data_IF_667155758664
#
_entry.id   IF_667155758664
#
_cell.length_a   1.000
_cell.length_b   1.000
_cell.length_c   1.000
_cell.angle_alpha   90.00
_cell.angle_beta   90.00
_cell.angle_gamma   90.00
#
_symmetry.space_group_name_H-M   'P 1'
#
loop_
_entity.id
_entity.type
_entity.pdbx_description
1 polymer ?
#
# COMPACT_ATOMS: atom_id res chain seq x y z
N UNK A 1 -3.39 -1.73 6.46
CA UNK A 1 -3.85 -0.06 6.85
C UNK A 1 -5.64 0.15 6.07
N UNK A 2 -6.38 0.46 6.84
CA UNK A 2 -8.03 0.73 6.49
C UNK A 2 -8.07 1.69 7.03
N UNK A 3 -9.21 2.43 5.97
CA UNK A 3 -9.62 3.93 6.02
C UNK A 3 -10.67 3.82 7.40
N UNK A 4 -11.48 4.38 8.53
CA UNK A 4 -11.84 4.27 9.46
C UNK A 4 -13.60 4.11 8.93
N UNK A 5 -13.80 4.81 7.61
CA UNK A 5 -15.01 4.51 7.39
C UNK A 5 -15.52 2.97 6.92
N UNK A 6 -14.30 2.27 6.27
CA UNK A 6 -14.65 0.97 6.14
C UNK A 6 -14.19 -0.33 6.98
N UNK A 7 -14.20 0.61 8.38
CA UNK A 7 -14.29 -0.03 9.66
C UNK A 7 -15.50 -0.66 10.72
N UNK A 8 -16.79 -0.09 9.96
CA UNK A 8 -17.60 -0.32 10.55
C UNK A 8 -18.31 -1.85 10.34
N UNK A 9 -19.42 -2.09 11.65
CA UNK A 9 -20.36 -2.69 11.53
C UNK A 9 -19.08 -4.50 11.16
N UNK A 10 -20.23 -5.37 10.84
CA UNK A 10 -19.49 -7.26 10.68
C UNK A 10 -18.58 -6.57 9.76
N UNK A 11 -18.10 -5.82 8.59
CA UNK A 11 -16.76 -5.63 8.05
C UNK A 11 -15.66 -5.31 8.75
N UNK A 12 -16.20 -4.66 9.44
CA UNK A 12 -14.75 -3.92 10.57
C UNK A 12 -14.78 -5.09 11.67
N UNK A 13 -15.47 -6.12 11.90
CA UNK A 13 -14.97 -7.21 12.84
C UNK A 13 -13.91 -7.68 12.22
N UNK A 14 -14.75 -8.28 11.27
CA UNK A 14 -13.64 -9.21 10.20
C UNK A 14 -12.30 -8.63 9.69
N UNK A 15 -12.49 -7.29 9.44
CA UNK A 15 -11.02 -6.71 9.11
C UNK A 15 -10.27 -7.07 10.55
N UNK A 16 -10.79 -6.16 11.55
CA UNK A 16 -10.32 -6.00 12.89
C UNK A 16 -8.87 -7.98 12.95
N UNK A 17 -9.56 -8.61 12.80
CA UNK A 17 -9.29 -10.19 12.51
C UNK A 17 -8.72 -10.60 11.52
N UNK A 18 -8.25 -10.01 10.18
CA UNK A 18 -6.83 -9.79 9.69
C UNK A 18 -6.31 -9.41 9.85
N UNK A 19 -6.30 -8.63 11.09
CA UNK A 19 -4.44 -7.39 11.62
C UNK A 19 -4.85 -5.98 10.89
N UNK A 20 -6.01 -5.33 10.10
CA UNK A 20 -6.61 -4.74 9.88
C UNK A 20 -6.66 -3.57 11.02
N UNK A 21 -6.09 -2.25 10.90
CA UNK A 21 -6.15 -1.13 11.88
C UNK A 21 -6.72 0.00 11.17
N UNK A 22 -7.54 1.02 12.10
CA UNK A 22 -7.78 2.13 11.00
C UNK A 22 -7.10 3.15 11.05
N UNK A 23 -6.91 3.93 10.02
CA UNK A 23 -6.48 5.35 9.72
C UNK A 23 -7.34 6.35 9.69
N UNK A 24 -7.04 7.42 10.16
CA UNK A 24 -8.04 8.38 9.77
C UNK A 24 -7.45 9.14 8.93
N UNK A 25 -8.19 9.26 8.04
CA UNK A 25 -7.52 10.19 6.39
C UNK A 25 -7.03 11.66 7.07
N UNK A 26 -7.95 12.66 7.50
CA UNK A 26 -8.53 13.30 7.78
C UNK A 26 -7.29 14.19 8.79
N UNK A 27 -6.96 13.26 9.64
CA UNK A 27 -6.06 13.64 10.90
C UNK A 27 -5.60 12.39 11.23
N UNK A 28 -4.47 12.14 10.56
CA UNK A 28 -3.21 11.02 10.80
C UNK A 28 -2.13 11.09 11.82
N UNK A 29 -2.87 10.98 13.04
CA UNK A 29 -2.31 10.73 14.37
C UNK A 29 -1.00 10.00 14.49
N UNK A 30 0.44 11.06 14.90
CA UNK A 30 1.56 10.30 15.49
C UNK A 30 1.69 8.75 15.58
N UNK A 31 0.46 8.68 16.76
CA UNK A 31 0.18 7.20 17.18
C UNK A 31 0.37 6.21 16.11
N UNK A 32 -0.61 6.25 15.00
CA UNK A 32 -0.22 5.59 13.86
C UNK A 32 0.77 5.00 13.24
N UNK A 33 1.53 6.45 12.42
CA UNK A 33 2.75 6.10 12.10
C UNK A 33 3.67 5.10 13.39
N UNK A 34 3.48 5.67 14.53
CA UNK A 34 4.61 5.02 15.47
C UNK A 34 3.75 3.09 15.17
N UNK A 35 2.87 3.19 15.65
CA UNK A 35 2.72 1.97 15.43
C UNK A 35 2.33 1.38 14.06
N UNK A 36 2.82 1.63 12.80
CA UNK A 36 3.09 1.16 12.35
C UNK A 36 4.73 0.89 11.79
N UNK A 37 5.29 1.77 12.12
CA UNK A 37 6.76 1.36 12.61
C UNK A 37 7.20 0.66 13.37
N UNK A 38 6.53 0.21 14.14
CA UNK A 38 6.59 -0.83 15.61
C UNK A 38 6.00 -1.90 14.70
N UNK A 39 5.03 -2.14 14.12
CA UNK A 39 5.22 -3.82 12.76
C UNK A 39 6.41 -4.09 12.73
N UNK A 40 6.64 -2.96 11.83
CA UNK A 40 7.88 -3.14 10.93
C UNK A 40 8.61 -3.35 11.89
N UNK A 41 9.30 -2.97 13.04
CA UNK A 41 10.42 -3.31 13.91
C UNK A 41 10.39 -4.56 13.87
N UNK A 42 8.84 -5.11 14.14
CA UNK A 42 8.73 -6.38 14.72
C UNK A 42 9.07 -7.68 13.60
N UNK A 43 9.41 -6.86 12.18
CA UNK A 43 9.34 -7.99 11.34
C UNK A 43 8.10 -8.38 10.85
N UNK A 44 6.52 -8.15 11.15
CA UNK A 44 5.19 -7.73 10.60
C UNK A 44 5.44 -6.96 9.60
N UNK A 45 4.70 -8.32 8.48
CA UNK A 45 4.24 -7.51 7.23
C UNK A 45 3.51 -6.75 7.67
N UNK A 46 3.53 -5.00 6.24
CA UNK A 46 2.50 -4.37 6.50
C UNK A 46 1.94 -4.22 5.10
N UNK A 47 0.57 -3.93 4.87
CA UNK A 47 0.24 -3.65 3.96
C UNK A 47 -0.38 -2.05 3.78
N UNK A 48 0.16 -1.43 2.24
CA UNK A 48 -0.32 0.04 2.24
C UNK A 48 -1.02 0.44 1.43
N UNK A 49 -2.12 0.77 0.70
CA UNK A 49 -2.95 1.29 -0.12
C UNK A 49 -2.42 2.69 -0.32
N UNK A 50 -1.12 3.32 -0.97
CA UNK A 50 -0.50 4.48 -0.80
C UNK A 50 -1.62 5.73 -1.64
N UNK A 51 -2.32 5.46 -2.72
CA UNK A 51 -3.49 6.46 -3.06
C UNK A 51 -4.61 6.81 -1.84
N UNK A 52 -4.75 5.59 -0.91
CA UNK A 52 -5.88 5.94 0.18
C UNK A 52 -7.44 6.24 -0.36
N UNK A 53 -7.90 5.80 -1.66
CA UNK A 53 -9.04 5.71 -2.50
C UNK A 53 -9.13 4.72 -3.28
N UNK A 54 -10.15 4.05 -3.65
CA UNK A 54 -10.51 3.31 -4.42
C UNK A 54 -10.58 3.84 -5.99
N UNK A 55 -9.15 3.37 -7.24
CA UNK A 55 -9.45 3.62 -8.27
C UNK A 55 -10.31 2.75 -8.69
N UNK A 56 -11.25 3.10 -9.11
CA UNK A 56 -11.84 1.85 -10.12
C UNK A 56 -12.13 2.11 -11.79
N UNK A 57 -11.17 3.25 -12.20
CA UNK A 57 -11.54 3.28 -13.50
C UNK A 57 -10.28 3.61 -13.97
N UNK A 58 -9.08 3.10 -13.34
CA UNK A 58 -7.38 3.24 -14.04
C UNK A 58 -6.99 5.09 -13.90
N UNK A 59 -7.71 6.01 -13.41
CA UNK A 59 -7.48 7.32 -13.18
C UNK A 59 -5.70 6.97 -12.53
N UNK A 60 -4.88 8.18 -12.68
CA UNK A 60 -3.53 7.76 -12.75
C UNK A 60 -3.50 8.33 -10.73
N UNK A 61 -2.66 7.35 -10.65
CA UNK A 61 -2.56 6.96 -9.34
C UNK A 61 -1.76 8.01 -8.17
N UNK A 62 -2.42 8.62 -7.46
CA UNK A 62 -1.97 9.77 -6.77
C UNK A 62 -1.59 9.36 -5.38
N UNK A 63 -0.14 8.67 -5.23
CA UNK A 63 0.84 8.48 -4.20
C UNK A 63 0.90 9.73 -3.15
N UNK A 64 0.34 9.40 -1.67
CA UNK A 64 0.46 10.50 -0.98
C UNK A 64 1.42 9.87 -0.06
N UNK A 65 2.32 10.91 0.13
CA UNK A 65 3.83 11.12 0.55
C UNK A 65 3.48 10.77 2.02
N UNK A 66 2.68 10.32 2.65
CA UNK A 66 2.86 9.39 4.06
C UNK A 66 3.15 8.27 4.01
N UNK A 67 3.66 7.12 2.84
CA UNK A 67 4.09 6.10 2.52
C UNK A 67 5.82 6.43 2.96
N UNK A 68 6.20 7.35 2.35
CA UNK A 68 7.77 7.71 2.07
C UNK A 68 8.32 7.87 3.44
N UNK A 69 7.46 9.16 3.98
CA UNK A 69 7.94 9.10 5.85
C UNK A 69 7.77 7.99 6.80
N UNK A 70 6.97 6.95 6.49
CA UNK A 70 6.78 5.98 7.33
C UNK A 70 8.16 5.03 7.16
N UNK A 71 8.17 4.77 5.56
CA UNK A 71 9.92 3.78 5.31
C UNK A 71 11.09 4.41 5.75
N UNK A 72 11.00 5.47 5.32
CA UNK A 72 12.22 6.36 6.41
C UNK A 72 12.14 6.41 8.05
N UNK A 73 10.85 6.10 8.15
CA UNK A 73 11.12 6.56 9.97
C UNK A 73 11.35 4.77 10.69
N UNK A 74 10.92 3.61 9.68
CA UNK A 74 10.93 2.51 9.87
C UNK A 74 12.66 1.94 9.27
N UNK A 75 12.56 2.95 7.99
CA UNK A 75 14.46 2.52 7.83
C UNK A 75 15.19 2.83 8.77
N UNK A 76 15.23 3.92 9.62
CA UNK A 76 16.24 4.56 10.53
C UNK A 76 15.77 3.63 11.66
N UNK A 77 15.36 2.53 12.19
CA UNK A 77 15.01 2.04 13.64
C UNK A 77 15.51 0.27 12.53
N UNK A 78 15.52 0.01 11.72
CA UNK A 78 15.40 -1.64 11.57
C UNK A 78 17.08 -1.35 10.25
N UNK A 79 17.63 -0.47 10.18
CA UNK A 79 18.85 -0.62 9.46
C UNK A 79 17.93 0.04 7.62
N UNK A 80 17.34 -1.05 7.28
CA UNK A 80 16.74 -0.96 6.05
C UNK A 80 15.87 -1.64 6.03
N UNK A 81 14.50 -1.25 4.74
CA UNK A 81 13.12 -2.42 4.67
C UNK A 81 13.11 -1.71 3.26
N UNK A 82 12.30 -2.89 3.00
CA UNK A 82 11.92 -3.21 1.48
C UNK A 82 10.83 -3.33 1.33
N UNK A 83 10.21 -2.46 0.07
CA UNK A 83 8.75 -1.94 -0.23
C UNK A 83 8.39 -2.55 -1.46
N UNK A 84 7.42 -3.52 -1.58
CA UNK A 84 6.92 -4.67 -2.96
C UNK A 84 6.53 -3.93 -3.31
N UNK A 85 6.01 -3.20 -4.62
CA UNK A 85 5.05 -2.91 -5.30
C UNK A 85 4.45 -3.93 -5.97
N UNK A 86 2.63 -3.86 -5.72
CA UNK A 86 1.97 -4.90 -6.11
C UNK A 86 0.57 -4.16 -6.81
N UNK A 87 0.70 -4.61 -8.03
CA UNK A 87 -0.33 -4.77 -8.85
C UNK A 87 -1.35 -5.59 -9.19
N UNK A 88 -3.06 -4.94 -8.31
CA UNK A 88 -4.08 -5.62 -8.62
C UNK A 88 -5.11 -6.00 -9.67
N UNK A 89 -5.42 -6.46 -10.28
CA UNK A 89 -6.38 -6.77 -11.14
C UNK A 89 -7.75 -7.32 -11.55
N UNK A 90 -8.53 -7.16 -11.51
CA UNK A 90 -9.97 -7.93 -11.24
C UNK A 90 -10.40 -7.95 -12.92
N UNK A 91 -11.31 -9.17 -13.49
CA UNK A 91 -11.46 -9.57 -14.91
C UNK A 91 -12.94 -8.04 -14.49
N UNK A 92 -13.10 -7.86 -14.17
CA UNK A 92 -13.95 -6.90 -13.77
C UNK A 92 -14.10 -5.79 -13.01
N UNK A 93 -14.72 -4.42 -13.66
CA UNK A 93 -14.63 -3.14 -12.32
C UNK A 93 -15.13 -3.30 -11.35
N UNK A 94 -16.80 -3.99 -11.68
CA UNK A 94 -17.10 -4.17 -10.45
C UNK A 94 -16.71 -5.93 -10.55
N UNK A 95 -16.10 -6.11 -9.47
CA UNK A 95 -15.50 -7.52 -9.29
C UNK A 95 -16.86 -8.00 -9.39
N UNK A 96 -17.15 -9.85 -9.67
CA UNK A 96 -18.10 -10.67 -9.38
C UNK A 96 -17.40 -11.50 -8.68
N UNK A 97 -18.42 -12.61 -7.96
CA UNK A 97 -18.15 -13.52 -7.21
C UNK A 97 -17.80 -14.64 -8.50
N UNK A 98 -17.05 -15.52 -8.42
CA UNK A 98 -16.36 -16.31 -9.15
C UNK A 98 -15.19 -15.73 -10.21
N UNK A 99 -15.25 -14.27 -10.00
CA UNK A 99 -14.28 -13.72 -11.43
C UNK A 99 -12.55 -13.99 -11.25
N UNK A 100 -12.19 -13.67 -12.43
CA UNK A 100 -10.73 -13.79 -12.17
C UNK A 100 -10.14 -12.35 -11.49
N UNK A 101 -9.11 -13.00 -10.71
CA UNK A 101 -8.08 -11.84 -9.72
C UNK A 101 -6.74 -12.54 -10.47
N UNK A 102 -5.99 -10.91 -10.70
CA UNK A 102 -4.14 -11.31 -10.71
C UNK A 102 -3.54 -10.17 -9.75
N UNK A 103 -2.78 -11.13 -9.34
CA UNK A 103 -1.87 -10.18 -8.05
C UNK A 103 -0.24 -10.18 -9.08
N UNK A 104 -0.17 -9.15 -9.58
CA UNK A 104 1.64 -9.09 -9.63
C UNK A 104 2.43 -8.58 -8.58
N UNK A 105 3.20 -8.67 -8.37
CA UNK A 105 4.95 -8.43 -7.30
C UNK A 105 5.75 -7.47 -8.54
N UNK A 106 5.87 -6.28 -8.31
CA UNK A 106 7.39 -5.54 -8.80
C UNK A 106 8.09 -5.81 -8.22
N UNK A 107 9.32 -5.39 -8.71
CA UNK A 107 10.41 -5.28 -8.06
C UNK A 107 10.52 -4.47 -7.12
N UNK A 108 11.07 -5.31 -5.43
CA UNK A 108 11.27 -4.32 -4.39
C UNK A 108 12.70 -3.31 -4.40
N UNK A 109 11.64 -2.10 -3.94
CA UNK A 109 12.47 -1.13 -3.35
C UNK A 109 13.28 -0.76 -2.12
N UNK A 110 14.06 -1.06 -2.12
CA UNK A 110 15.11 -0.58 -0.59
C UNK A 110 15.21 0.92 -0.22
N UNK A 111 14.87 0.76 0.92
CA UNK A 111 14.89 1.77 1.71
C UNK A 111 15.82 1.51 2.54
N UNK A 112 16.61 2.68 2.61
CA UNK A 112 17.90 2.59 4.08
C UNK A 112 17.75 3.63 4.67
N UNK A 113 18.61 3.60 5.71
CA UNK A 113 18.46 4.94 6.41
C UNK A 113 19.36 6.31 5.82
N UNK A 114 19.98 6.15 5.20
CA UNK A 114 21.14 6.75 4.36
C UNK A 114 20.44 7.03 2.63
N UNK A 115 19.14 6.60 2.34
CA UNK A 115 18.90 7.06 1.27
C UNK A 115 18.59 8.29 1.07
N UNK A 116 19.56 9.13 -0.26
CA UNK A 116 19.81 10.64 -0.93
C UNK A 116 18.23 10.52 -1.43
N UNK A 117 17.41 9.47 -1.44
CA UNK A 117 16.11 9.72 -3.00
C UNK A 117 15.36 10.97 -2.33
N UNK A 118 14.88 11.75 -2.90
CA UNK A 118 13.84 12.56 -2.67
C UNK A 118 12.20 11.92 -2.42
N UNK A 119 11.68 12.62 -1.88
CA UNK A 119 10.23 12.42 -1.90
C UNK A 119 9.41 12.26 -3.33
N UNK A 120 10.14 13.04 -4.27
CA UNK A 120 9.38 12.83 -5.68
C UNK A 120 10.10 11.74 -6.47
N UNK A 121 11.53 11.56 -6.37
CA UNK A 121 11.79 10.30 -6.52
C UNK A 121 11.34 9.18 -6.27
N UNK A 122 11.13 8.70 -5.44
CA UNK A 122 10.53 7.91 -4.47
C UNK A 122 9.60 7.51 -5.04
N UNK A 123 8.63 8.74 -5.19
CA UNK A 123 6.83 8.11 -5.90
C UNK A 123 7.38 8.11 -7.02
N UNK A 124 7.84 8.58 -7.78
CA UNK A 124 8.18 8.15 -9.30
C UNK A 124 8.24 6.99 -9.62
N UNK A 125 9.86 6.33 -8.81
CA UNK A 125 10.02 5.20 -9.29
C UNK A 125 9.17 4.03 -8.29
N UNK A 126 7.99 4.11 -7.26
CA UNK A 126 7.31 3.56 -6.62
C UNK A 126 6.33 3.47 -7.49
N UNK A 127 5.10 4.96 -8.21
CA UNK A 127 4.35 4.97 -9.27
C UNK A 127 5.06 4.10 -10.45
N UNK A 128 5.91 4.07 -11.28
CA UNK A 128 6.12 3.31 -12.13
C UNK A 128 6.40 1.87 -12.13
N UNK A 129 6.77 1.54 -10.72
CA UNK A 129 6.49 0.07 -10.20
C UNK A 129 5.50 -0.46 -10.26
N UNK A 130 4.51 0.38 -9.45
CA UNK A 130 3.11 -0.38 -9.35
C UNK A 130 2.32 -0.27 -10.75
N UNK A 131 2.40 0.97 -11.62
CA UNK A 131 2.13 1.06 -12.86
C UNK A 131 2.29 -0.17 -13.58
N UNK A 132 3.22 -0.50 -13.91
CA UNK A 132 4.09 -1.62 -14.56
C UNK A 132 3.00 -3.09 -14.17
N UNK A 133 3.03 -2.83 -12.69
CA UNK A 133 2.46 -4.62 -11.76
C UNK A 133 1.14 -4.62 -12.24
N UNK A 134 0.37 -3.18 -12.15
CA UNK A 134 -0.71 -3.49 -12.62
C UNK A 134 -1.29 -3.83 -14.19
N UNK A 135 -0.42 -3.01 -14.73
CA UNK A 135 -0.26 -3.54 -16.23
C UNK A 135 -0.59 -5.11 -17.00
N UNK A 136 0.96 -5.86 -15.71
CA UNK A 136 0.65 -7.03 -16.28
C UNK A 136 -0.53 -7.53 -15.27
N UNK A 137 -1.07 -7.40 -14.25
CA UNK A 137 -1.64 -7.66 -13.89
C UNK A 137 -3.52 -7.59 -14.75
N UNK A 138 -3.94 -6.69 -15.23
CA UNK A 138 -4.68 -6.84 -16.28
C UNK A 138 -4.76 -6.94 -17.28
N UNK A 139 -3.29 -7.58 -18.11
CA UNK A 139 -2.95 -8.39 -19.19
C UNK A 139 -3.60 -9.93 -18.78
N UNK A 140 -2.91 -10.22 -16.94
CA UNK A 140 -3.77 -11.55 -17.04
C UNK A 140 -4.99 -11.77 -16.97
N UNK A 141 -5.61 -11.43 -16.56
CA UNK A 141 -6.95 -11.06 -16.29
C UNK A 141 -7.90 -10.70 -17.83
N UNK A 142 -7.20 -10.64 -18.79
CA UNK A 142 -8.05 -10.15 -20.14
C UNK A 142 -8.33 -8.41 -20.07
N UNK A 143 -7.82 -7.84 -19.64
CA UNK A 143 -7.85 -6.50 -19.30
C UNK A 143 -6.71 -5.39 -20.01
#
# INVERSE_FOLDING_TARGET
MVTKSEMKGIQGWFLKRLGCFSIDQLSPSLSILKYAVNLIVKKDQLVVFPEGKINKYGKELELKEGLYRLALLAAKKTNSIFIIPIGIAYSRVPPKIRGKVSLCFGEPLLVNKSSNLSIKDFNEILHKRMHNAENIALKNVGR
#
